data_IF_714369690955
#
_entry.id   IF_714369690955
#
_cell.length_a   1.000
_cell.length_b   1.000
_cell.length_c   1.000
_cell.angle_alpha   90.00
_cell.angle_beta   90.00
_cell.angle_gamma   90.00
#
_symmetry.space_group_name_H-M   'P 1'
#
loop_
_entity.id
_entity.type
_entity.pdbx_description
1 polymer ?
#
# COMPACT_ATOMS: atom_id res chain seq x y z
N UNK A 1 -3.89 -13.82 -3.66
CA UNK A 1 -4.93 -13.17 -4.57
C UNK A 1 -3.94 -13.48 -6.38
N UNK A 2 -2.41 -13.69 -6.23
CA UNK A 2 -2.16 -13.38 -7.67
C UNK A 2 -1.22 -14.97 -8.03
N UNK A 3 -1.52 -15.76 -6.56
CA UNK A 3 -1.36 -17.65 -6.64
C UNK A 3 0.47 -17.24 -6.38
N UNK A 4 1.14 -16.25 -6.63
CA UNK A 4 2.57 -16.23 -6.67
C UNK A 4 3.35 -16.49 -5.32
N UNK A 5 2.52 -16.70 -4.18
CA UNK A 5 2.62 -16.99 -2.43
C UNK A 5 3.22 -18.49 -2.90
N UNK A 6 4.71 -18.52 -1.83
CA UNK A 6 5.19 -19.88 -1.95
C UNK A 6 4.57 -20.46 -0.83
N UNK A 7 4.60 -21.79 -0.56
CA UNK A 7 4.28 -22.70 0.74
C UNK A 7 5.26 -21.90 1.64
N UNK A 8 6.22 -21.01 1.64
CA UNK A 8 7.06 -21.10 2.55
C UNK A 8 6.94 -19.29 3.31
N UNK A 9 6.06 -18.80 2.36
CA UNK A 9 5.77 -17.37 2.70
C UNK A 9 6.28 -16.31 1.58
N UNK A 10 7.05 -16.77 1.01
CA UNK A 10 7.87 -16.27 0.60
C UNK A 10 6.94 -15.73 -1.10
N UNK A 11 6.92 -14.38 -1.99
CA UNK A 11 6.63 -13.79 -2.36
C UNK A 11 7.46 -14.68 -3.93
N UNK A 12 7.38 -15.23 -5.26
CA UNK A 12 8.25 -15.50 -5.60
C UNK A 12 8.21 -14.26 -6.68
N UNK A 13 9.39 -14.03 -7.18
CA UNK A 13 10.72 -12.85 -8.02
C UNK A 13 9.81 -11.46 -7.93
N UNK A 14 9.71 -11.72 -6.30
CA UNK A 14 9.79 -10.49 -5.76
C UNK A 14 11.19 -9.34 -5.74
N UNK A 15 12.07 -9.69 -6.39
CA UNK A 15 13.50 -8.91 -6.36
C UNK A 15 13.17 -8.14 -7.96
N UNK A 16 12.18 -9.20 -9.28
CA UNK A 16 12.20 -8.43 -10.47
C UNK A 16 10.90 -7.69 -10.74
N UNK A 17 9.83 -8.14 -9.84
CA UNK A 17 8.67 -7.01 -8.98
C UNK A 17 9.26 -5.65 -8.70
N UNK A 18 10.35 -5.77 -7.63
CA UNK A 18 10.77 -4.34 -7.38
C UNK A 18 11.49 -3.67 -8.55
N UNK A 19 12.86 -4.33 -8.56
CA UNK A 19 13.53 -4.01 -9.88
C UNK A 19 12.41 -3.16 -11.14
N UNK A 20 11.31 -3.71 -11.43
CA UNK A 20 10.48 -3.01 -12.34
C UNK A 20 9.73 -1.71 -12.01
N UNK A 21 9.36 -2.03 -11.05
CA UNK A 21 8.97 -0.34 -9.66
C UNK A 21 9.90 0.38 -9.83
N UNK A 22 11.11 0.33 -9.42
CA UNK A 22 12.27 0.90 -9.82
C UNK A 22 12.46 1.61 -11.24
N UNK A 23 12.54 0.90 -11.70
CA UNK A 23 12.76 1.36 -13.01
C UNK A 23 11.74 2.24 -13.75
N UNK A 24 10.66 1.65 -13.16
CA UNK A 24 9.14 3.04 -14.01
C UNK A 24 9.28 4.17 -13.27
N UNK A 25 9.78 4.06 -12.20
CA UNK A 25 9.87 5.34 -11.24
C UNK A 25 10.80 6.25 -11.63
N UNK A 26 11.77 5.48 -12.16
CA UNK A 26 13.02 6.48 -12.82
C UNK A 26 12.84 7.20 -14.40
N UNK A 27 12.06 6.04 -15.18
CA UNK A 27 11.39 6.79 -16.44
C UNK A 27 10.28 8.07 -15.95
N UNK A 28 9.80 7.70 -15.21
CA UNK A 28 8.49 8.72 -14.45
C UNK A 28 9.12 9.87 -15.02
N UNK A 29 9.79 9.71 -13.47
CA UNK A 29 10.90 10.85 -12.75
C UNK A 29 11.38 11.52 -14.24
N UNK A 30 11.94 11.28 -15.62
CA UNK A 30 13.09 11.37 -16.08
C UNK A 30 11.71 12.02 -17.39
N UNK A 31 10.51 11.71 -17.18
CA UNK A 31 9.50 12.52 -18.39
C UNK A 31 8.68 13.21 -17.48
N UNK A 32 8.64 14.26 -15.99
CA UNK A 32 8.28 14.96 -15.33
C UNK A 32 7.08 14.55 -14.53
N UNK A 33 6.80 12.92 -14.36
CA UNK A 33 5.77 12.61 -13.76
C UNK A 33 6.33 12.26 -11.95
N UNK A 34 5.56 12.15 -11.06
CA UNK A 34 5.63 11.58 -10.19
C UNK A 34 5.94 9.90 -9.94
N UNK A 35 6.15 9.62 -9.32
CA UNK A 35 6.51 8.45 -8.60
C UNK A 35 5.40 7.54 -9.40
N UNK A 36 5.97 6.24 -9.94
CA UNK A 36 5.32 5.38 -10.66
C UNK A 36 5.29 3.90 -9.89
N UNK A 37 4.07 3.78 -8.93
CA UNK A 37 3.83 2.28 -7.88
C UNK A 37 2.73 1.94 -8.20
N UNK A 38 2.70 0.81 -7.90
CA UNK A 38 1.79 -0.29 -7.70
C UNK A 38 0.69 0.32 -6.83
N UNK A 39 -0.68 0.51 -7.49
CA UNK A 39 -1.72 0.75 -6.82
C UNK A 39 -2.92 -0.09 -6.34
N UNK A 40 -3.93 -0.61 -5.46
CA UNK A 40 -4.14 -1.02 -4.75
C UNK A 40 -5.05 -1.87 -5.37
N UNK A 41 -5.62 -0.41 -6.11
CA UNK A 41 -7.01 -0.59 -7.19
C UNK A 41 -6.98 -2.34 -8.12
N UNK A 42 -5.49 -2.05 -8.52
CA UNK A 42 -5.15 -3.08 -9.26
C UNK A 42 -5.47 -4.41 -8.81
N UNK A 43 -5.33 -4.70 -7.16
CA UNK A 43 -6.20 -6.11 -6.76
C UNK A 43 -7.72 -6.58 -7.70
N UNK A 44 -8.76 -5.20 -8.09
CA UNK A 44 -9.91 -5.90 -9.02
C UNK A 44 -9.72 -6.80 -9.53
N UNK A 45 -8.97 -5.61 -10.62
CA UNK A 45 -8.34 -6.36 -12.31
C UNK A 45 -7.61 -8.18 -11.78
N UNK A 46 -6.98 -8.27 -10.76
CA UNK A 46 -6.23 -9.82 -10.59
C UNK A 46 -7.10 -10.98 -10.35
N UNK A 47 -8.46 -10.34 -9.30
CA UNK A 47 -9.45 -10.62 -8.59
C UNK A 47 -10.44 -11.06 -9.78
N UNK A 48 -10.52 -10.39 -11.10
CA UNK A 48 -11.23 -10.93 -12.03
C UNK A 48 -10.33 -11.78 -13.04
N UNK A 49 -9.55 -11.82 -12.82
CA UNK A 49 -8.48 -12.79 -13.65
C UNK A 49 -7.42 -12.22 -14.18
N UNK A 50 -6.91 -11.32 -14.42
CA UNK A 50 -6.17 -10.36 -15.07
C UNK A 50 -4.70 -10.36 -13.99
N UNK A 51 -3.37 -11.56 -14.67
CA UNK A 51 -2.36 -12.28 -13.73
C UNK A 51 -1.14 -12.19 -14.85
N UNK A 52 -1.41 -11.38 -16.19
CA UNK A 52 -0.40 -11.82 -16.86
C UNK A 52 0.09 -10.29 -17.30
N UNK A 53 1.19 -9.96 -18.14
CA UNK A 53 1.44 -8.68 -18.34
C UNK A 53 0.80 -7.78 -19.34
N UNK A 54 0.19 -8.92 -20.47
CA UNK A 54 -0.81 -8.61 -21.25
C UNK A 54 -1.85 -7.84 -20.91
N UNK A 55 -2.64 -7.73 -19.76
CA UNK A 55 -3.54 -7.39 -18.47
C UNK A 55 -2.76 -5.58 -18.75
N UNK A 56 -1.82 -5.81 -18.15
CA UNK A 56 -1.32 -4.49 -17.78
C UNK A 56 -0.80 -3.58 -19.40
N UNK A 57 -0.67 -4.33 -20.29
CA UNK A 57 -0.46 -3.42 -21.70
C UNK A 57 -2.20 -3.21 -21.96
N UNK A 58 -2.74 -4.23 -22.02
CA UNK A 58 -4.47 -3.45 -22.36
C UNK A 58 -4.86 -2.48 -21.69
N UNK A 59 -4.11 -2.06 -20.11
CA UNK A 59 -5.15 -1.04 -19.31
C UNK A 59 -3.99 0.02 -19.60
N UNK A 60 -2.66 -0.01 -20.11
CA UNK A 60 -2.07 0.91 -20.78
C UNK A 60 -2.32 1.63 -21.43
N UNK A 61 -2.72 0.64 -22.66
CA UNK A 61 -3.79 1.34 -24.16
C UNK A 61 -4.18 1.95 -23.47
N UNK A 62 -5.90 1.69 -22.99
CA UNK A 62 -6.82 2.30 -22.36
C UNK A 62 -6.64 3.68 -21.97
N UNK A 63 -5.43 3.37 -20.82
CA UNK A 63 -5.25 5.30 -20.25
C UNK A 63 -4.73 5.96 -21.47
N UNK A 64 -4.45 5.44 -22.78
CA UNK A 64 -3.46 6.52 -23.28
C UNK A 64 -5.14 6.88 -24.62
N UNK A 65 -5.92 6.08 -24.64
CA UNK A 65 -7.45 6.25 -25.27
C UNK A 65 -7.58 6.99 -24.37
N UNK A 66 -7.96 6.88 -23.02
CA UNK A 66 -8.51 8.17 -22.34
C UNK A 66 -8.38 9.70 -22.49
N UNK A 67 -7.02 9.91 -22.83
CA UNK A 67 -6.09 11.06 -23.15
C UNK A 67 -7.29 11.99 -24.01
N UNK A 68 -7.76 11.44 -24.99
CA UNK A 68 -8.40 11.33 -26.16
C UNK A 68 -9.82 11.95 -25.62
N UNK A 69 -10.66 11.13 -24.31
CA UNK A 69 -11.61 11.68 -23.64
C UNK A 69 -11.13 12.11 -22.45
N UNK A 70 -10.38 13.35 -22.09
CA UNK A 70 -10.20 13.70 -20.94
C UNK A 70 -11.33 14.45 -20.56
N UNK A 71 -11.91 15.31 -21.21
CA UNK A 71 -12.99 16.06 -20.64
C UNK A 71 -14.24 14.91 -20.33
N UNK A 72 -14.56 13.38 -20.37
CA UNK A 72 -15.32 13.12 -19.93
C UNK A 72 -15.03 12.41 -18.65
N UNK A 73 -13.52 11.99 -18.59
CA UNK A 73 -12.94 11.42 -17.53
C UNK A 73 -12.63 12.34 -16.34
N UNK A 74 -12.82 13.98 -16.68
CA UNK A 74 -12.70 14.93 -15.44
C UNK A 74 -14.31 15.32 -15.00
N UNK A 75 -15.31 14.47 -15.49
CA UNK A 75 -16.40 14.88 -15.17
C UNK A 75 -17.11 14.30 -14.79
N UNK A 76 -16.33 12.97 -14.27
CA UNK A 76 -16.98 12.50 -13.17
C UNK A 76 -17.14 12.88 -11.92
N UNK A 77 -18.25 12.36 -11.07
CA UNK A 77 -18.48 12.60 -9.45
C UNK A 77 -17.29 11.87 -8.64
N UNK A 78 -16.59 12.17 -7.66
CA UNK A 78 -15.97 11.91 -6.76
C UNK A 78 -17.01 11.19 -5.98
N UNK A 79 -18.08 11.07 -5.67
CA UNK A 79 -18.77 10.08 -5.34
C UNK A 79 -18.65 8.47 -6.20
N UNK A 80 -18.19 8.60 -7.28
CA UNK A 80 -18.04 7.41 -8.18
C UNK A 80 -16.19 6.66 -7.44
N UNK A 81 -15.35 7.56 -7.43
CA UNK A 81 -14.28 7.33 -6.67
C UNK A 81 -14.46 6.33 -5.00
N UNK A 82 -15.00 7.36 -4.47
CA UNK A 82 -15.37 6.64 -3.43
C UNK A 82 -16.40 4.92 -3.65
N UNK A 83 -17.59 4.76 -4.31
CA UNK A 83 -17.99 3.91 -4.29
C UNK A 83 -16.97 2.66 -4.63
N UNK A 84 -15.80 3.16 -6.15
CA UNK A 84 -14.53 1.98 -6.09
C UNK A 84 -14.17 1.95 -5.48
N UNK A 85 -13.66 2.69 -4.21
CA UNK A 85 -12.81 2.59 -2.92
C UNK A 85 -13.61 1.85 -1.96
N UNK A 86 -14.46 1.61 -1.83
CA UNK A 86 -15.15 1.21 -0.82
C UNK A 86 -15.59 -0.50 -1.45
N UNK A 87 -15.80 -0.78 -2.73
CA UNK A 87 -15.57 -2.27 -3.32
C UNK A 87 -14.44 -3.16 -3.05
N UNK A 88 -13.26 -1.85 -3.33
CA UNK A 88 -11.71 -3.12 -3.23
C UNK A 88 -11.62 -2.84 -1.98
N UNK A 89 -11.90 -1.87 -1.01
CA UNK A 89 -12.13 -2.06 0.60
C UNK A 89 -12.51 -3.07 0.92
N UNK A 90 -13.66 -4.11 0.57
CA UNK A 90 -14.22 -5.65 0.88
C UNK A 90 -12.94 -6.40 0.17
N UNK A 91 -12.22 -6.31 -0.49
CA UNK A 91 -11.30 -7.28 -1.17
C UNK A 91 -10.38 -7.57 -0.28
N UNK A 92 -9.92 -6.63 0.64
CA UNK A 92 -9.07 -5.94 1.61
C UNK A 92 -9.64 -6.83 3.12
N UNK A 93 -10.96 -6.76 3.39
CA UNK A 93 -11.00 -6.96 4.78
C UNK A 93 -10.87 -7.94 5.42
N UNK A 94 -10.22 -9.31 4.40
CA UNK A 94 -9.86 -10.41 4.99
C UNK A 94 -8.53 -10.39 6.07
N UNK A 95 -7.80 -9.34 5.52
CA UNK A 95 -6.17 -9.45 5.89
C UNK A 95 -6.20 -8.95 7.24
N UNK A 96 -7.89 -8.21 8.12
CA UNK A 96 -7.96 -8.00 9.38
C UNK A 96 -7.46 -9.26 10.32
N UNK A 97 -8.04 -10.10 9.63
CA UNK A 97 -7.91 -11.34 10.46
C UNK A 97 -6.65 -12.25 10.63
N UNK A 98 -5.63 -11.46 9.80
CA UNK A 98 -4.24 -12.31 9.61
C UNK A 98 -3.65 -11.22 11.28
N UNK A 99 -4.02 -10.22 11.72
CA UNK A 99 -3.59 -9.62 12.98
C UNK A 99 -4.46 -10.65 13.59
N UNK A 100 -3.60 -10.77 14.92
CA UNK A 100 -3.33 -11.47 16.14
C UNK A 100 -3.48 -9.83 17.30
N UNK A 101 -5.24 -10.10 17.06
CA UNK A 101 -5.89 -9.15 18.42
C UNK A 101 -5.55 -9.47 19.73
N UNK A 102 -5.15 -10.51 20.00
CA UNK A 102 -5.20 -10.73 20.97
C UNK A 102 -3.40 -10.40 21.56
N UNK A 103 -2.67 -10.35 20.90
CA UNK A 103 -1.00 -9.10 21.26
C UNK A 103 -1.55 -7.70 21.12
N UNK A 104 -1.49 -7.26 22.18
CA UNK A 104 -2.13 -6.18 22.33
C UNK A 104 -0.44 -5.15 21.27
N UNK A 105 0.42 -5.82 21.23
CA UNK A 105 1.85 -5.06 20.18
C UNK A 105 1.30 -5.18 19.19
N UNK A 106 0.51 -6.01 18.55
CA UNK A 106 0.00 -5.85 17.12
C UNK A 106 -1.45 -5.41 17.27
N UNK A 107 -2.46 -5.46 17.69
CA UNK A 107 -3.38 -4.77 17.71
C UNK A 107 -3.81 -3.37 17.93
N UNK A 108 -2.66 -2.58 18.76
CA UNK A 108 -2.68 -1.84 19.26
C UNK A 108 -2.00 -0.58 18.28
N UNK A 109 -1.39 -0.82 17.41
CA UNK A 109 -0.90 0.00 16.51
C UNK A 109 -1.85 -0.23 15.13
N UNK A 110 -2.30 -1.29 15.20
CA UNK A 110 -3.72 -1.82 13.89
C UNK A 110 -4.45 -0.82 13.97
N UNK A 111 -5.24 -0.46 15.21
CA UNK A 111 -6.29 0.23 15.48
C UNK A 111 -5.75 1.80 15.50
N UNK A 112 -5.25 1.98 15.84
CA UNK A 112 -4.01 3.15 15.83
C UNK A 112 -3.77 3.53 14.08
N UNK A 113 -3.14 2.83 13.48
CA UNK A 113 -3.43 3.26 12.26
C UNK A 113 -4.23 3.32 11.32
N UNK A 114 -5.71 2.80 11.56
CA UNK A 114 -6.80 2.07 11.29
C UNK A 114 -7.91 3.76 11.36
N UNK A 115 -7.37 4.34 12.43
CA UNK A 115 -8.36 5.56 13.10
C UNK A 115 -7.22 6.62 12.33
N UNK A 116 -6.28 6.70 12.32
CA UNK A 116 -5.57 8.13 11.99
C UNK A 116 -5.27 8.33 10.38
N UNK A 117 -5.57 7.49 9.57
CA UNK A 117 -5.69 7.89 8.42
C UNK A 117 -6.84 8.37 8.10
N UNK A 118 -7.69 8.31 8.25
CA UNK A 118 -8.94 8.90 8.23
C UNK A 118 -8.52 10.58 8.43
N UNK A 119 -8.33 10.60 9.80
CA UNK A 119 -8.37 11.32 10.30
C UNK A 119 -7.38 12.78 10.01
N UNK A 120 -6.41 12.43 9.78
CA UNK A 120 -4.93 12.69 9.24
C UNK A 120 -5.35 13.23 8.15
N UNK A 121 -6.13 12.38 7.14
CA UNK A 121 -6.03 12.46 5.11
C UNK A 121 -4.83 12.30 5.01
N UNK A 122 -4.79 10.98 5.18
CA UNK A 122 -2.85 10.72 5.05
C UNK A 122 -2.77 9.36 5.62
N UNK A 123 -2.50 8.13 3.99
CA UNK A 123 -1.93 6.91 4.69
C UNK A 123 -0.43 7.23 5.08
N UNK A 124 0.30 8.16 4.56
CA UNK A 124 1.66 7.91 5.30
C UNK A 124 1.55 8.24 7.29
N UNK A 125 0.60 9.67 7.45
CA UNK A 125 0.58 9.30 8.53
C UNK A 125 0.37 8.40 9.30
N UNK A 126 -0.94 7.76 9.30
CA UNK A 126 -1.39 7.09 9.55
C UNK A 126 -0.49 5.69 9.41
N UNK A 127 0.71 5.38 8.84
CA UNK A 127 1.58 3.98 9.16
C UNK A 127 2.59 4.59 9.95
N UNK A 128 2.95 5.49 9.93
CA UNK A 128 4.01 6.26 10.71
C UNK A 128 3.89 5.98 12.36
N UNK A 129 2.50 6.13 12.66
CA UNK A 129 1.89 5.99 13.92
C UNK A 129 1.89 5.34 14.39
N UNK A 130 1.20 4.03 13.62
CA UNK A 130 1.52 2.88 13.57
C UNK A 130 2.87 1.80 13.78
N UNK A 131 3.49 2.23 13.26
CA UNK A 131 5.17 1.79 13.38
C UNK A 131 5.72 2.50 14.70
N UNK A 132 5.58 3.79 15.01
CA UNK A 132 6.25 4.67 16.22
C UNK A 132 5.35 3.73 17.51
N UNK A 133 4.19 3.55 17.77
CA UNK A 133 3.29 2.88 18.45
C UNK A 133 4.04 1.71 19.04
N UNK A 134 4.25 0.53 17.40
CA UNK A 134 4.43 -0.63 17.17
C UNK A 134 5.83 -0.72 18.22
N UNK A 135 6.89 0.10 17.59
CA UNK A 135 7.92 0.29 18.38
C UNK A 135 7.97 1.09 20.02
N UNK A 136 6.86 1.46 20.28
CA UNK A 136 7.29 2.16 21.57
C UNK A 136 6.46 0.85 22.61
N UNK A 137 5.57 -0.01 22.00
CA UNK A 137 5.13 -1.12 22.86
C UNK A 137 6.19 -1.86 23.23
N UNK A 138 6.76 -1.80 21.76
CA UNK A 138 8.30 -3.25 22.12
C UNK A 138 9.04 -3.11 23.33
N UNK A 139 9.70 -1.49 22.92
CA UNK A 139 10.30 -1.08 23.84
C UNK A 139 9.90 -1.64 25.57
N UNK A 140 8.73 -1.06 25.67
CA UNK A 140 7.90 -0.77 26.84
C UNK A 140 7.65 -2.01 27.46
N UNK A 141 7.46 -3.39 26.74
CA UNK A 141 7.09 -4.86 26.96
C UNK A 141 8.89 -5.57 26.52
N UNK A 142 9.62 -4.89 26.41
CA UNK A 142 10.85 -5.71 26.58
C UNK A 142 10.83 -6.50 25.61
N UNK A 143 10.25 -6.88 24.73
CA UNK A 143 10.70 -7.71 23.15
C UNK A 143 10.92 -7.50 22.16
N UNK A 144 12.44 -6.81 22.55
CA UNK A 144 13.30 -6.07 21.62
C UNK A 144 14.13 -7.35 20.55
N UNK A 145 14.26 -8.19 20.94
CA UNK A 145 14.95 -9.18 20.42
C UNK A 145 13.93 -10.22 19.08
N UNK A 146 12.88 -9.85 19.37
CA UNK A 146 11.36 -10.18 18.02
C UNK A 146 11.47 -9.51 17.35
N UNK A 147 11.92 -8.20 17.00
CA UNK A 147 11.25 -7.06 16.25
C UNK A 147 12.32 -6.89 15.34
N UNK A 148 12.51 -7.07 13.82
CA UNK A 148 12.77 -6.77 12.80
C UNK A 148 13.56 -5.67 12.52
N UNK A 149 14.95 -5.30 12.76
CA UNK A 149 15.62 -4.46 12.63
C UNK A 149 15.45 -3.07 11.28
N UNK A 150 14.74 -3.49 10.53
CA UNK A 150 13.76 -2.84 9.75
C UNK A 150 12.60 -1.89 10.29
N UNK A 151 12.07 -2.26 11.43
CA UNK A 151 11.06 -1.69 11.46
C UNK A 151 11.57 -0.19 12.68
N UNK A 152 13.06 -0.94 13.91
CA UNK A 152 13.31 0.29 14.16
C UNK A 152 13.87 1.52 12.79
N UNK A 153 14.07 1.13 11.83
CA UNK A 153 14.78 2.03 11.21
C UNK A 153 13.44 3.18 10.78
N UNK A 154 12.75 2.56 10.12
CA UNK A 154 11.04 3.00 9.86
C UNK A 154 10.56 3.77 11.02
N UNK A 155 10.85 3.38 12.02
CA UNK A 155 10.01 3.93 13.01
C UNK A 155 10.77 5.57 13.96
N UNK A 156 11.82 5.29 13.80
CA UNK A 156 12.85 6.65 13.58
C UNK A 156 12.63 7.35 12.57
N UNK A 157 12.35 7.40 11.19
CA UNK A 157 11.97 7.82 9.98
C UNK A 157 10.99 8.49 10.09
N UNK A 158 10.17 7.53 10.74
CA UNK A 158 8.88 8.10 11.13
C UNK A 158 8.54 9.74 12.32
N UNK A 159 9.63 9.08 13.18
CA UNK A 159 9.31 10.46 14.30
C UNK A 159 10.32 11.48 13.34
N UNK A 160 11.72 11.61 12.62
CA UNK A 160 12.12 12.29 12.34
C UNK A 160 11.16 13.21 11.17
N UNK A 161 10.52 12.42 10.28
CA UNK A 161 9.67 12.85 9.15
C UNK A 161 8.28 13.75 9.98
N UNK A 162 7.83 13.40 11.28
CA UNK A 162 6.72 14.45 12.08
C UNK A 162 7.68 15.47 12.82
N UNK A 163 8.95 15.39 12.91
CA UNK A 163 9.63 16.43 13.71
C UNK A 163 10.07 17.83 12.66
N UNK A 164 9.80 17.15 11.57
CA UNK A 164 10.41 17.91 10.22
C UNK A 164 9.06 18.69 9.31
N UNK A 165 8.16 18.12 9.74
CA UNK A 165 6.89 18.82 8.93
C UNK A 165 6.05 19.73 9.76
#
# INVERSE_FOLDING_TARGET
MSGKIGSDGKIKDIDKAMLSDSASTVAGAMMGTSTVTTYVESAAGVKAGGRTGMTSLVIGVLFLACLFFSPLATSLPKEVDAAALIYIATLFVRNITDIDWDDAAEAGPAVLAMIAMPFTYSISNGIALAFISYAAIKLCTGKIDSTSPAIWVIAILSVISFAVA
#
